data_IF_577904961641
#
_entry.id   IF_577904961641
#
_cell.length_a   1.000
_cell.length_b   1.000
_cell.length_c   1.000
_cell.angle_alpha   90.00
_cell.angle_beta   90.00
_cell.angle_gamma   90.00
#
_symmetry.space_group_name_H-M   'P 1'
#
loop_
_entity.id
_entity.type
_entity.pdbx_description
1 polymer ?
#
# COMPACT_ATOMS: atom_id res chain seq x y z
N UNK A 1 33.06 5.89 23.30
CA UNK A 1 33.55 4.83 22.31
C UNK A 1 33.39 3.16 23.24
N UNK A 2 33.19 1.90 21.88
CA UNK A 2 33.22 0.89 22.61
C UNK A 2 34.55 -0.23 22.32
N UNK A 3 34.88 -0.91 23.27
CA UNK A 3 36.26 -1.44 23.13
C UNK A 3 35.85 -3.03 23.43
N UNK A 4 36.69 -4.23 22.29
CA UNK A 4 36.12 -5.38 22.27
C UNK A 4 37.40 -6.09 22.67
N UNK A 5 37.30 -6.82 23.67
CA UNK A 5 38.17 -8.05 24.61
C UNK A 5 38.81 -8.85 23.14
N UNK A 6 39.76 -9.39 23.92
CA UNK A 6 40.46 -10.54 22.83
C UNK A 6 39.32 -12.17 23.11
N UNK A 7 38.41 -12.09 23.98
CA UNK A 7 37.92 -13.25 23.88
C UNK A 7 36.90 -13.49 23.28
N UNK A 8 36.34 -11.79 23.44
CA UNK A 8 35.53 -11.47 21.78
C UNK A 8 36.10 -11.91 20.83
N UNK A 9 37.01 -11.28 20.49
CA UNK A 9 37.43 -11.45 19.12
C UNK A 9 37.25 -12.87 18.79
N UNK A 10 37.65 -13.57 19.02
CA UNK A 10 38.15 -15.30 19.16
C UNK A 10 37.34 -16.43 19.52
N UNK A 11 36.36 -15.89 20.15
CA UNK A 11 35.05 -16.49 20.61
C UNK A 11 34.31 -17.17 19.39
N UNK A 12 34.36 -18.69 19.67
CA UNK A 12 33.79 -19.30 18.88
C UNK A 12 32.54 -19.25 18.54
N UNK A 13 31.48 -18.58 17.77
CA UNK A 13 30.06 -18.06 17.60
C UNK A 13 29.87 -19.43 17.15
N UNK A 14 30.15 -20.87 17.05
CA UNK A 14 29.73 -21.81 16.51
C UNK A 14 28.06 -22.12 17.58
N UNK A 15 27.67 -21.52 18.60
CA UNK A 15 26.21 -21.89 18.92
C UNK A 15 25.73 -20.99 18.02
N UNK A 16 25.64 -22.10 16.84
CA UNK A 16 23.78 -21.96 16.25
C UNK A 16 22.95 -21.59 17.84
N UNK A 17 22.69 -20.04 17.63
CA UNK A 17 21.42 -19.40 18.85
C UNK A 17 20.55 -20.36 18.96
N UNK A 18 20.98 -21.26 20.32
CA UNK A 18 20.06 -22.18 20.88
C UNK A 18 18.51 -22.32 20.33
N UNK A 19 18.13 -20.36 20.52
CA UNK A 19 16.72 -20.21 20.45
C UNK A 19 16.46 -20.46 19.02
N UNK A 20 17.14 -20.26 17.85
CA UNK A 20 17.22 -20.15 16.59
C UNK A 20 16.58 -21.95 16.15
N UNK A 21 17.08 -22.84 16.97
CA UNK A 21 16.84 -24.21 16.58
C UNK A 21 15.62 -24.20 17.70
N UNK A 22 15.24 -24.11 18.68
CA UNK A 22 14.18 -24.39 19.47
C UNK A 22 13.15 -23.95 19.08
N UNK A 23 12.81 -22.53 18.29
CA UNK A 23 12.32 -21.65 17.29
C UNK A 23 11.68 -22.49 16.22
N UNK A 24 12.63 -22.88 15.64
CA UNK A 24 12.35 -23.71 14.28
C UNK A 24 11.65 -25.32 14.12
N UNK A 25 12.32 -25.67 15.99
CA UNK A 25 11.40 -26.74 16.32
C UNK A 25 10.41 -26.89 16.55
N UNK A 26 9.57 -25.93 17.17
CA UNK A 26 8.48 -25.07 18.01
C UNK A 26 7.44 -24.93 16.19
N UNK A 27 8.12 -24.21 15.34
CA UNK A 27 7.43 -24.06 14.25
C UNK A 27 7.14 -25.07 12.99
N UNK A 28 8.15 -26.10 13.11
CA UNK A 28 8.45 -27.29 12.41
C UNK A 28 7.11 -28.06 13.09
N UNK A 29 7.40 -28.31 14.17
CA UNK A 29 5.88 -29.27 15.31
C UNK A 29 4.68 -28.29 14.75
N UNK A 30 4.38 -27.26 14.67
CA UNK A 30 3.02 -26.25 13.90
C UNK A 30 2.89 -26.85 13.20
N UNK A 31 3.67 -26.93 11.74
CA UNK A 31 2.98 -27.12 10.63
C UNK A 31 3.30 -28.69 10.38
N UNK A 32 3.60 -29.16 11.07
CA UNK A 32 3.31 -30.70 11.10
C UNK A 32 1.50 -31.42 11.63
N UNK A 33 1.45 -30.21 12.41
CA UNK A 33 0.10 -30.41 13.13
C UNK A 33 -0.71 -30.04 12.51
N UNK A 34 -0.38 -28.89 11.57
CA UNK A 34 -1.77 -27.92 11.07
C UNK A 34 -1.85 -28.90 9.58
N UNK A 35 -0.64 -29.75 8.98
CA UNK A 35 -0.23 -30.58 7.88
C UNK A 35 -1.08 -32.03 7.89
N UNK A 36 -1.25 -32.47 9.12
CA UNK A 36 -2.06 -33.26 9.29
C UNK A 36 -3.39 -33.18 9.25
N UNK A 37 -3.85 -31.86 9.92
CA UNK A 37 -5.17 -31.59 10.30
C UNK A 37 -5.67 -31.55 8.67
N UNK A 38 -4.88 -30.77 7.44
CA UNK A 38 -5.22 -30.51 6.05
C UNK A 38 -5.22 -32.07 5.72
N UNK A 39 -4.41 -32.88 5.85
CA UNK A 39 -4.70 -34.21 5.27
C UNK A 39 -5.73 -35.21 5.81
N UNK A 40 -5.98 -34.65 7.06
CA UNK A 40 -7.39 -35.56 7.62
C UNK A 40 -8.55 -34.96 7.30
N UNK A 41 -8.79 -33.71 7.39
CA UNK A 41 -9.78 -33.11 6.68
C UNK A 41 -9.41 -31.73 5.32
N UNK A 42 -9.91 -32.84 4.18
CA UNK A 42 -8.98 -32.29 2.82
C UNK A 42 -10.01 -31.23 2.39
N UNK A 43 -11.09 -31.45 3.07
CA UNK A 43 -12.34 -30.28 2.39
C UNK A 43 -12.42 -29.16 2.74
N UNK A 44 -11.80 -28.97 3.91
CA UNK A 44 -11.62 -27.98 5.19
C UNK A 44 -10.70 -26.77 4.59
N UNK A 45 -10.80 -25.61 3.49
CA UNK A 45 -9.72 -25.16 3.41
C UNK A 45 -9.16 -24.00 4.20
N UNK A 46 -9.69 -23.68 5.80
CA UNK A 46 -9.15 -23.52 6.59
C UNK A 46 -7.95 -24.06 6.84
N UNK A 47 -7.76 -24.72 6.86
CA UNK A 47 -6.42 -25.62 7.22
C UNK A 47 -5.80 -25.68 6.32
N UNK A 48 -5.58 -26.03 5.14
CA UNK A 48 -5.10 -25.54 4.13
C UNK A 48 -4.05 -24.25 4.32
N UNK A 49 -4.97 -23.38 3.87
CA UNK A 49 -4.84 -21.72 4.22
C UNK A 49 -3.50 -21.38 5.01
N UNK A 50 -4.06 -22.22 6.83
CA UNK A 50 -3.08 -21.76 7.80
C UNK A 50 -1.76 -22.58 7.50
N UNK A 51 -2.07 -23.53 6.71
CA UNK A 51 -0.73 -24.73 6.45
C UNK A 51 0.02 -23.55 5.48
N UNK A 52 -0.33 -23.22 4.69
CA UNK A 52 0.59 -22.45 3.82
C UNK A 52 1.25 -21.54 4.08
N UNK A 53 0.11 -20.92 5.12
CA UNK A 53 0.69 -19.41 5.90
C UNK A 53 1.91 -19.89 6.72
N UNK A 54 1.80 -20.95 7.69
CA UNK A 54 2.64 -20.99 8.62
C UNK A 54 4.09 -21.92 8.00
N UNK A 55 3.71 -22.23 6.39
CA UNK A 55 5.10 -23.08 5.40
C UNK A 55 6.08 -21.68 5.23
N UNK A 56 5.24 -20.50 4.63
CA UNK A 56 5.71 -19.56 4.24
C UNK A 56 6.52 -18.70 4.90
N UNK A 57 5.85 -18.76 6.51
CA UNK A 57 6.15 -17.95 7.38
C UNK A 57 7.63 -18.63 8.10
N UNK A 58 7.60 -20.11 8.07
CA UNK A 58 9.35 -20.94 8.36
C UNK A 58 10.09 -20.80 7.60
N UNK A 59 10.06 -20.60 6.25
CA UNK A 59 11.06 -20.14 5.34
C UNK A 59 11.51 -19.29 4.94
N UNK A 60 10.26 -17.98 5.25
CA UNK A 60 11.03 -16.67 5.59
C UNK A 60 11.76 -16.65 7.19
N UNK A 61 11.93 -17.09 7.99
CA UNK A 61 12.50 -16.90 9.04
C UNK A 61 13.78 -17.89 8.89
N UNK A 62 13.53 -18.90 8.61
CA UNK A 62 14.84 -19.72 7.95
C UNK A 62 15.80 -19.23 6.95
N UNK A 63 15.41 -17.79 6.07
CA UNK A 63 16.04 -17.30 5.29
C UNK A 63 16.80 -16.08 5.72
N UNK A 64 16.42 -15.37 7.03
CA UNK A 64 16.59 -14.77 7.91
C UNK A 64 18.10 -15.02 8.35
N UNK A 65 17.27 -16.70 9.06
CA UNK A 65 18.29 -17.07 10.17
C UNK A 65 19.76 -17.23 9.34
N UNK A 66 19.49 -18.08 8.21
CA UNK A 66 20.45 -18.12 7.24
C UNK A 66 21.38 -17.31 7.01
N UNK A 67 20.93 -15.95 6.26
CA UNK A 67 21.40 -14.57 6.01
C UNK A 67 21.98 -14.28 7.14
N UNK A 68 21.75 -14.76 8.49
CA UNK A 68 22.84 -14.00 9.58
C UNK A 68 24.01 -15.11 9.99
N UNK A 69 23.68 -16.07 9.42
CA UNK A 69 24.85 -17.27 9.23
C UNK A 69 26.06 -16.87 8.65
N UNK A 70 25.76 -16.62 7.63
CA UNK A 70 26.35 -15.78 6.28
C UNK A 70 26.72 -14.97 6.79
N UNK A 71 26.34 -13.66 6.86
CA UNK A 71 27.08 -12.66 7.26
C UNK A 71 28.18 -12.56 8.55
N UNK A 72 27.82 -14.04 9.95
CA UNK A 72 28.69 -13.96 10.69
C UNK A 72 29.42 -14.55 10.68
N UNK A 73 29.64 -15.49 9.54
CA UNK A 73 30.97 -16.46 8.93
C UNK A 73 32.39 -15.43 8.29
N UNK A 74 31.55 -14.24 7.74
CA UNK A 74 32.15 -13.09 6.77
C UNK A 74 32.73 -12.47 7.67
N UNK A 75 32.36 -11.85 8.98
CA UNK A 75 32.66 -11.19 10.01
C UNK A 75 33.85 -11.58 10.71
N UNK A 76 33.71 -13.06 11.62
CA UNK A 76 34.58 -13.59 12.15
C UNK A 76 35.86 -13.84 11.60
N UNK A 77 35.94 -13.81 10.12
CA UNK A 77 37.09 -14.02 9.56
C UNK A 77 37.46 -12.45 9.73
N UNK A 78 36.95 -11.44 9.60
CA UNK A 78 38.16 -10.33 10.24
C UNK A 78 38.13 -10.02 11.59
N UNK A 79 37.28 -10.20 12.82
CA UNK A 79 37.39 -10.50 13.77
C UNK A 79 38.78 -11.07 14.30
N UNK A 80 39.16 -12.14 13.39
CA UNK A 80 40.11 -12.97 14.19
C UNK A 80 41.37 -12.01 12.87
N UNK A 81 41.51 -11.76 12.41
CA UNK A 81 42.52 -10.78 11.75
C UNK A 81 43.03 -9.48 12.76
N UNK A 82 42.09 -8.77 13.79
CA UNK A 82 42.23 -7.84 14.76
C UNK A 82 42.82 -9.00 15.48
N UNK A 83 42.23 -9.64 16.42
CA UNK A 83 42.62 -10.47 17.34
C UNK A 83 44.47 -11.20 17.35
N UNK A 84 44.72 -11.46 15.83
CA UNK A 84 46.29 -11.48 15.41
C UNK A 84 46.77 -10.25 15.99
N UNK A 85 46.55 -9.54 15.55
CA UNK A 85 47.14 -8.17 16.19
C UNK A 85 47.29 -7.83 17.67
N UNK A 86 46.48 -8.19 18.86
CA UNK A 86 46.21 -8.22 19.55
C UNK A 86 47.26 -9.23 20.57
N UNK A 87 47.41 -10.12 20.06
CA UNK A 87 47.96 -11.06 20.13
C UNK A 87 49.53 -10.79 19.86
N UNK A 88 49.85 -10.11 18.86
CA UNK A 88 51.44 -9.97 18.41
C UNK A 88 51.72 -8.41 19.48
N UNK A 89 50.92 -7.94 19.91
CA UNK A 89 51.18 -6.45 20.60
C UNK A 89 51.41 -7.29 21.98
N UNK A 90 50.32 -8.90 22.54
CA UNK A 90 50.50 -9.26 23.61
C UNK A 90 51.81 -9.33 24.15
N UNK A 91 52.66 -10.20 22.83
CA UNK A 91 53.90 -10.68 22.86
C UNK A 91 55.18 -9.30 22.88
N UNK A 92 54.91 -8.70 22.53
CA UNK A 92 55.98 -7.52 22.01
C UNK A 92 56.18 -6.68 23.00
N UNK A 93 54.81 -6.91 23.86
CA UNK A 93 55.19 -5.52 24.87
C UNK A 93 54.88 -6.52 26.68
N UNK A 94 54.77 -7.73 26.48
CA UNK A 94 55.06 -8.59 27.30
C UNK A 94 53.84 -8.89 28.42
N UNK A 95 52.26 -7.79 28.13
CA UNK A 95 51.62 -7.72 28.14
C UNK A 95 49.98 -9.10 28.46
N UNK A 96 48.91 -9.28 29.15
CA UNK A 96 48.44 -10.63 28.68
C UNK A 96 47.10 -10.41 27.92
N UNK A 97 46.63 -10.66 26.86
CA UNK A 97 45.36 -10.25 26.09
C UNK A 97 44.72 -10.31 26.73
N UNK A 98 44.14 -10.43 28.26
CA UNK A 98 43.06 -9.89 28.80
C UNK A 98 42.94 -8.65 29.10
N UNK A 99 44.11 -7.86 29.07
CA UNK A 99 44.34 -6.65 29.34
C UNK A 99 44.73 -5.67 27.98
N UNK A 100 44.17 -5.95 26.71
CA UNK A 100 44.45 -5.22 25.52
C UNK A 100 42.85 -5.18 24.97
N UNK A 101 42.06 -4.13 24.37
CA UNK A 101 40.91 -4.24 23.89
C UNK A 101 41.39 -3.21 22.63
N UNK A 102 40.44 -3.08 21.46
CA UNK A 102 40.50 -2.75 20.36
C UNK A 102 38.84 -2.15 20.52
N UNK A 103 38.97 -1.16 19.81
CA UNK A 103 37.77 0.15 19.72
C UNK A 103 37.33 -0.76 17.98
N UNK A 104 37.91 -1.46 17.21
CA UNK A 104 37.26 -2.00 15.89
C UNK A 104 37.62 -3.75 16.43
N UNK A 105 36.33 -4.05 15.79
CA UNK A 105 36.45 -5.48 15.30
C UNK A 105 36.74 -6.02 13.78
N UNK A 106 37.09 -5.21 13.02
CA UNK A 106 38.43 -5.58 11.61
C UNK A 106 39.18 -4.75 12.08
N UNK A 107 40.25 -5.50 11.12
CA UNK A 107 41.68 -4.50 10.80
C UNK A 107 41.74 -3.69 10.02
N UNK A 108 41.47 -2.59 10.73
CA UNK A 108 41.78 -1.22 9.71
C UNK A 108 43.00 -0.45 9.89
N UNK A 109 43.38 0.38 9.56
CA UNK A 109 44.46 1.87 9.75
C UNK A 109 43.81 2.71 10.12
N UNK A 110 44.18 3.07 11.72
CA UNK A 110 44.40 4.40 12.15
C UNK A 110 42.98 3.75 13.58
N UNK A 111 42.84 2.27 13.83
CA UNK A 111 41.97 1.61 14.75
C UNK A 111 42.76 2.35 15.93
N UNK A 112 42.03 2.13 17.60
CA UNK A 112 42.92 2.19 18.05
C UNK A 112 42.93 1.12 19.43
N UNK A 113 43.74 0.74 19.93
CA UNK A 113 44.08 -0.41 20.98
C UNK A 113 44.44 0.17 22.16
N UNK A 114 43.35 -0.19 23.22
CA UNK A 114 43.76 -0.05 24.62
C UNK A 114 44.36 -1.13 25.18
N UNK A 115 46.16 -0.52 26.00
CA UNK A 115 46.84 -1.22 27.00
C UNK A 115 46.71 -1.01 27.88
N UNK A 116 46.54 -1.83 29.27
CA UNK A 116 46.34 -1.56 30.48
C UNK A 116 45.63 -0.07 30.52
N UNK A 117 46.70 1.19 30.60
CA UNK A 117 46.03 2.66 30.96
C UNK A 117 46.06 2.81 29.85
N UNK A 118 47.35 2.88 28.62
CA UNK A 118 46.77 3.99 27.52
C UNK A 118 46.14 3.44 26.24
N UNK A 119 46.53 4.32 25.50
CA UNK A 119 45.70 4.01 24.24
C UNK A 119 46.86 4.30 22.90
N UNK A 120 46.30 3.14 22.04
CA UNK A 120 47.61 3.69 20.79
C UNK A 120 46.81 3.92 19.68
N UNK A 121 46.55 4.38 18.35
CA UNK A 121 46.68 4.64 17.08
C UNK A 121 47.58 3.16 16.83
N UNK A 122 46.90 2.17 16.10
CA UNK A 122 47.50 1.49 14.92
C UNK A 122 47.90 2.08 13.23
N UNK A 123 48.54 1.91 12.94
CA UNK A 123 49.47 2.11 11.91
C UNK A 123 49.42 1.29 10.99
N UNK A 124 48.93 0.90 9.92
CA UNK A 124 49.44 -0.37 9.05
C UNK A 124 49.88 -0.21 7.74
N UNK A 125 51.23 -0.46 7.03
CA UNK A 125 51.28 -0.48 6.23
C UNK A 125 50.47 -0.93 5.04
N UNK A 126 50.32 -0.26 3.90
CA UNK A 126 49.91 -0.34 2.54
C UNK A 126 49.39 -2.09 2.65
N UNK A 127 50.39 -2.43 2.60
CA UNK A 127 50.43 -3.97 2.69
C UNK A 127 49.85 -5.21 3.47
N UNK A 128 49.51 -4.13 4.84
CA UNK A 128 48.80 -4.99 6.23
C UNK A 128 50.23 -6.61 6.89
N UNK A 129 51.19 -5.80 6.54
CA UNK A 129 52.31 -6.71 7.05
C UNK A 129 52.85 -6.74 7.96
N UNK A 130 53.08 -5.01 8.12
CA UNK A 130 53.52 -4.48 9.41
C UNK A 130 52.75 -3.36 10.14
N UNK A 131 52.88 -3.10 11.37
CA UNK A 131 52.25 -2.22 12.70
C UNK A 131 53.41 -1.32 12.73
N UNK A 132 52.46 0.10 13.38
CA UNK A 132 53.13 0.52 14.36
C UNK A 132 52.21 1.00 15.25
N UNK A 133 52.28 1.47 16.38
CA UNK A 133 51.76 2.13 17.59
C UNK A 133 51.80 3.74 17.89
N UNK A 134 51.00 4.61 17.75
CA UNK A 134 51.62 5.83 18.25
C UNK A 134 50.54 6.08 19.34
N UNK A 135 50.89 6.70 20.22
CA UNK A 135 50.28 7.06 21.50
C UNK A 135 49.34 8.04 21.22
N UNK A 136 48.01 7.46 21.85
CA UNK A 136 46.89 8.36 21.36
C UNK A 136 45.99 8.67 22.40
N UNK A 137 45.11 9.74 22.70
CA UNK A 137 43.93 10.17 23.84
C UNK A 137 42.81 9.97 22.95
N UNK A 138 41.79 9.39 24.12
CA UNK A 138 40.17 9.95 23.68
C UNK A 138 39.70 10.83 24.41
N UNK A 139 39.15 11.55 22.92
CA UNK A 139 38.43 12.91 23.19
C UNK A 139 37.21 12.32 23.94
N UNK A 140 36.52 11.55 24.15
CA UNK A 140 35.67 11.13 25.13
C UNK A 140 35.74 10.19 25.97
N UNK A 141 36.24 9.79 27.63
CA UNK A 141 36.35 8.56 28.27
C UNK A 141 35.20 7.86 28.37
N UNK A 142 34.20 8.07 28.36
CA UNK A 142 33.21 6.84 28.22
C UNK A 142 33.15 5.93 27.48
N UNK A 143 33.99 4.74 28.34
CA UNK A 143 34.17 3.16 27.34
C UNK A 143 33.51 2.24 27.86
N UNK A 144 32.70 1.69 26.73
CA UNK A 144 31.93 0.69 27.20
C UNK A 144 32.86 -0.46 26.55
N UNK A 145 32.43 -1.53 27.55
CA UNK A 145 33.32 -2.80 27.32
C UNK A 145 32.31 -3.88 26.94
N UNK A 146 33.00 -4.82 25.88
CA UNK A 146 32.27 -5.72 25.60
C UNK A 146 33.20 -7.42 25.33
N UNK A 147 32.94 -7.78 26.73
CA UNK A 147 33.75 -8.62 27.00
C UNK A 147 32.90 -10.64 26.57
N UNK A 148 32.02 -10.39 26.16
CA UNK A 148 31.41 -11.28 25.20
C UNK A 148 30.39 -11.08 24.60
N UNK A 149 29.88 -12.30 23.64
CA UNK A 149 28.63 -11.70 22.91
C UNK A 149 27.32 -11.86 23.69
N UNK A 150 27.10 -10.64 24.70
CA UNK A 150 25.62 -11.04 25.02
C UNK A 150 24.71 -11.31 24.25
N UNK A 151 23.82 -12.47 24.64
CA UNK A 151 22.68 -13.73 24.62
C UNK A 151 21.89 -12.59 24.49
N UNK A 152 21.48 -11.77 23.23
CA UNK A 152 20.54 -10.96 22.44
C UNK A 152 19.19 -11.86 22.16
N UNK A 153 18.01 -12.05 22.82
CA UNK A 153 17.00 -12.24 22.27
C UNK A 153 16.43 -12.04 20.62
N UNK A 154 17.00 -10.86 20.51
CA UNK A 154 16.60 -9.75 19.61
C UNK A 154 16.91 -10.85 18.28
N UNK A 155 16.23 -11.05 18.08
CA UNK A 155 16.45 -12.28 16.58
C UNK A 155 15.64 -10.89 15.27
N UNK A 156 15.15 -9.84 16.20
CA UNK A 156 14.85 -8.61 15.55
C UNK A 156 15.61 -7.36 15.51
N UNK A 157 17.09 -7.82 16.10
CA UNK A 157 17.60 -6.47 15.80
C UNK A 157 18.91 -6.04 14.80
N UNK A 158 18.83 -7.33 14.02
CA UNK A 158 19.10 -7.11 12.62
C UNK A 158 18.59 -6.92 12.25
N UNK A 159 17.17 -6.58 12.08
CA UNK A 159 15.85 -6.69 11.47
C UNK A 159 15.80 -5.23 10.98
N UNK A 160 16.13 -3.90 11.23
CA UNK A 160 15.66 -2.80 10.74
C UNK A 160 15.59 -2.28 8.99
N UNK A 161 16.76 -3.53 8.66
CA UNK A 161 16.43 -3.53 6.75
C UNK A 161 14.67 -4.27 6.69
N UNK A 162 14.93 -5.64 6.65
CA UNK A 162 13.82 -6.41 6.74
C UNK A 162 12.84 -5.97 7.27
N UNK A 163 12.89 -5.39 8.47
CA UNK A 163 11.34 -4.09 8.82
C UNK A 163 10.56 -3.60 8.22
N UNK A 164 11.83 -2.60 7.64
CA UNK A 164 11.46 -1.43 6.90
C UNK A 164 11.17 -1.77 5.63
N UNK A 165 11.39 -3.06 5.12
CA UNK A 165 11.28 -4.24 3.73
C UNK A 165 10.05 -4.14 4.42
N UNK A 166 9.20 -4.60 5.15
CA UNK A 166 8.35 -5.39 5.54
C UNK A 166 7.09 -4.24 5.72
N UNK A 167 7.47 -3.46 6.54
CA UNK A 167 6.75 -1.98 6.75
C UNK A 167 6.14 -1.60 4.83
N UNK A 168 7.15 -1.42 4.19
CA UNK A 168 6.87 -0.97 2.93
C UNK A 168 6.13 -1.37 2.19
N UNK A 169 6.66 -2.76 2.12
CA UNK A 169 5.27 -3.77 1.68
C UNK A 169 3.73 -3.76 2.26
N UNK A 170 3.43 -3.63 3.38
CA UNK A 170 2.51 -2.88 4.29
C UNK A 170 1.77 -2.08 4.02
N UNK A 171 2.70 -1.01 3.90
CA UNK A 171 2.11 0.66 3.20
C UNK A 171 1.39 0.59 1.96
N UNK A 172 2.49 -0.11 0.63
CA UNK A 172 2.11 -0.26 -0.40
C UNK A 172 0.88 -0.84 -0.37
N UNK A 173 1.10 -2.10 0.08
CA UNK A 173 -0.73 -3.27 -0.06
C UNK A 173 -1.57 -2.13 0.40
N UNK A 174 -1.63 -1.41 1.60
CA UNK A 174 -2.99 -0.85 2.24
C UNK A 174 -3.33 0.40 1.26
N UNK A 175 -2.39 0.73 0.55
CA UNK A 175 -2.30 2.00 -0.30
C UNK A 175 -2.87 1.57 -1.11
N UNK A 176 -2.54 0.45 -2.17
CA UNK A 176 -3.38 -0.59 -3.06
C UNK A 176 -4.80 -0.73 -3.10
N UNK A 177 -4.71 -0.87 -1.74
CA UNK A 177 -6.23 -1.13 -1.89
C UNK A 177 -6.92 -0.32 -2.11
N UNK A 178 -6.44 0.72 -0.79
CA UNK A 178 -7.20 1.79 -0.46
C UNK A 178 -7.68 2.62 -1.95
N UNK A 179 -6.39 2.74 -2.88
CA UNK A 179 -6.39 3.20 -4.29
C UNK A 179 -8.05 2.61 -5.10
N UNK A 180 -7.28 1.35 -5.31
CA UNK A 180 -8.49 0.61 -6.16
C UNK A 180 -10.05 0.86 -5.34
N UNK A 181 -10.13 1.11 -3.94
CA UNK A 181 -11.80 1.49 -3.46
C UNK A 181 -11.83 2.58 -3.80
N UNK A 182 -11.33 3.48 -3.28
CA UNK A 182 -11.30 5.52 -4.05
C UNK A 182 -11.77 5.74 -5.55
N UNK A 183 -10.39 4.77 -6.88
CA UNK A 183 -10.55 4.63 -7.95
C UNK A 183 -11.51 3.72 -8.32
N UNK A 184 -12.34 3.27 -7.53
CA UNK A 184 -13.52 1.89 -7.68
C UNK A 184 -12.47 1.12 -9.05
N UNK A 185 -13.33 -0.04 -9.36
CA UNK A 185 -13.31 -1.36 -9.75
C UNK A 185 -12.59 -1.29 -11.14
N UNK A 186 -12.42 -0.04 -11.99
CA UNK A 186 -11.66 0.46 -13.14
C UNK A 186 -10.18 -0.32 -12.86
N UNK A 187 -9.50 -0.55 -11.95
CA UNK A 187 -8.06 -1.07 -11.64
C UNK A 187 -7.94 -3.04 -11.84
N UNK A 188 -9.21 -3.21 -11.48
CA UNK A 188 -9.12 -4.72 -11.81
C UNK A 188 -9.82 -5.29 -12.78
N UNK A 189 -10.44 -4.28 -13.43
CA UNK A 189 -11.12 -4.58 -14.87
C UNK A 189 -11.06 -3.79 -15.61
N UNK A 190 -9.49 -2.98 -16.37
CA UNK A 190 -9.28 -1.79 -16.87
C UNK A 190 -10.40 -1.77 -18.30
N UNK A 191 -11.02 -0.74 -18.25
CA UNK A 191 -12.03 -0.49 -19.08
C UNK A 191 -11.53 0.95 -20.12
N UNK A 192 -10.29 1.30 -19.62
CA UNK A 192 -9.44 2.67 -20.39
C UNK A 192 -7.82 2.20 -20.05
N UNK A 193 -7.26 3.04 -20.62
CA UNK A 193 -5.72 2.98 -21.06
C UNK A 193 -5.16 3.51 -19.49
N UNK A 194 -5.78 4.76 -19.41
CA UNK A 194 -5.60 5.40 -17.71
C UNK A 194 -6.00 4.04 -16.44
N UNK A 195 -6.78 3.24 -16.31
CA UNK A 195 -7.05 2.77 -15.55
C UNK A 195 -5.53 1.20 -15.47
N UNK A 196 -4.94 0.91 -16.93
CA UNK A 196 -4.02 0.25 -17.04
C UNK A 196 -2.48 0.97 -16.75
N UNK A 197 -2.81 1.85 -17.22
CA UNK A 197 -1.28 2.63 -16.37
C UNK A 197 -1.09 2.77 -15.10
N UNK A 198 -2.24 3.39 -14.84
CA UNK A 198 -1.74 2.89 -13.33
C UNK A 198 -1.78 1.78 -12.65
N UNK A 199 -1.97 0.82 -12.90
CA UNK A 199 -1.55 -0.44 -12.15
C UNK A 199 0.02 -0.62 -12.55
N UNK A 200 0.53 -0.59 -14.01
CA UNK A 200 1.82 -0.11 -14.11
C UNK A 200 2.20 0.16 -13.62
N UNK A 201 2.58 1.62 -13.27
CA UNK A 201 3.33 2.28 -12.53
C UNK A 201 2.87 2.48 -11.11
N UNK A 202 1.95 2.14 -10.21
CA UNK A 202 1.64 1.62 -8.99
C UNK A 202 2.79 0.52 -9.31
N UNK A 203 2.58 -0.68 -10.00
CA UNK A 203 3.14 -1.71 -9.27
C UNK A 203 5.13 -1.35 -9.66
N UNK A 204 4.95 -0.82 -10.59
CA UNK A 204 6.54 -0.16 -10.83
C UNK A 204 7.27 0.84 -9.48
N UNK A 205 6.57 1.89 -8.76
CA UNK A 205 7.03 2.40 -7.70
C UNK A 205 6.75 1.62 -6.35
N UNK A 206 5.78 0.71 -5.66
CA UNK A 206 6.06 -0.40 -4.87
C UNK A 206 6.99 -1.02 -5.44
N UNK A 207 7.43 -1.45 -6.18
CA UNK A 207 8.43 -2.49 -6.39
C UNK A 207 9.93 -1.88 -6.46
N UNK A 208 10.55 -0.65 -6.97
CA UNK A 208 11.57 -0.43 -6.85
C UNK A 208 11.38 0.44 -5.58
N UNK A 209 10.36 0.88 -4.85
CA UNK A 209 10.82 1.59 -3.40
C UNK A 209 11.31 0.23 -2.78
N UNK A 210 10.90 -0.33 -2.52
CA UNK A 210 10.75 -1.89 -1.60
C UNK A 210 12.34 -2.24 -0.94
N UNK A 211 12.93 -2.03 -2.22
CA UNK A 211 14.74 -2.68 -2.46
C UNK A 211 15.17 -1.63 -2.22
N UNK A 212 15.02 -0.24 -2.52
CA UNK A 212 16.10 0.87 -2.31
C UNK A 212 15.94 1.55 -0.73
N UNK A 213 17.29 0.94 0.01
CA UNK A 213 17.39 1.45 1.48
C UNK A 213 17.86 2.80 1.64
N UNK A 214 18.47 3.91 0.85
CA UNK A 214 18.11 5.35 1.05
C UNK A 214 17.10 5.81 0.63
N UNK A 215 15.65 4.95 0.92
CA UNK A 215 14.37 5.59 0.43
C UNK A 215 13.51 5.47 2.11
N UNK A 216 13.43 6.10 2.78
CA UNK A 216 13.00 6.02 3.82
C UNK A 216 11.46 5.92 3.84
N UNK A 217 11.01 5.12 4.79
CA UNK A 217 9.38 5.09 5.07
C UNK A 217 8.40 6.05 5.32
N UNK A 218 8.95 7.26 5.33
CA UNK A 218 7.98 8.53 5.20
C UNK A 218 8.34 8.87 3.21
N UNK A 219 9.75 9.27 3.05
CA UNK A 219 9.60 9.42 1.51
C UNK A 219 8.40 8.52 0.63
N UNK A 220 8.92 7.02 0.63
CA UNK A 220 7.77 6.09 -0.24
C UNK A 220 6.15 6.45 0.44
N UNK A 221 5.49 6.72 1.14
CA UNK A 221 4.33 7.42 1.69
C UNK A 221 4.39 8.32 0.71
N UNK A 222 5.48 9.82 0.91
CA UNK A 222 4.82 10.55 0.35
C UNK A 222 4.64 10.48 -1.64
N UNK A 223 5.36 9.60 -1.40
CA UNK A 223 5.61 9.38 -3.14
C UNK A 223 3.78 8.65 -3.73
N UNK A 224 3.91 7.68 -2.81
CA UNK A 224 2.33 7.08 -2.89
C UNK A 224 1.22 7.86 -2.72
N UNK A 225 1.43 9.40 -1.84
CA UNK A 225 0.31 10.28 -1.84
C UNK A 225 0.39 11.54 -3.03
N UNK A 226 1.68 11.95 -3.48
CA UNK A 226 1.48 12.25 -4.89
C UNK A 226 1.28 11.56 -5.65
N UNK A 227 1.12 10.38 -6.07
CA UNK A 227 1.14 9.49 -6.92
C UNK A 227 -0.65 9.90 -6.81
N UNK A 228 -1.31 9.13 -5.99
CA UNK A 228 -3.09 9.24 -5.41
C UNK A 228 -3.25 10.73 -6.29
N UNK A 229 -2.43 11.70 -5.25
CA UNK A 229 -3.24 12.95 -6.18
C UNK A 229 -3.38 12.84 -7.65
N UNK A 230 -2.20 12.87 -8.38
CA UNK A 230 -1.94 12.70 -9.86
C UNK A 230 -3.13 12.22 -10.53
N UNK A 231 -3.90 10.76 -10.04
CA UNK A 231 -4.63 10.01 -10.06
C UNK A 231 -6.28 10.59 -10.29
N UNK A 232 -5.96 11.10 -8.45
CA UNK A 232 -7.38 11.80 -8.56
C UNK A 232 -7.63 13.25 -9.51
N UNK A 233 -6.65 14.29 -9.15
CA UNK A 233 -6.67 14.79 -10.40
C UNK A 233 -6.94 14.47 -12.08
N UNK A 234 -6.55 13.52 -12.50
CA UNK A 234 -6.24 13.25 -14.11
C UNK A 234 -7.74 12.70 -14.22
N UNK A 235 -8.63 12.61 -13.04
CA UNK A 235 -10.06 12.06 -13.10
C UNK A 235 -11.05 13.02 -13.10
N UNK A 236 -10.58 14.05 -12.43
CA UNK A 236 -11.51 15.28 -12.16
C UNK A 236 -11.25 16.06 -13.62
N UNK A 237 -10.39 16.15 -14.37
CA UNK A 237 -10.22 16.71 -15.62
C UNK A 237 -10.77 16.05 -16.69
N UNK A 238 -10.40 14.43 -16.42
CA UNK A 238 -11.28 14.06 -17.55
C UNK A 238 -12.80 13.95 -17.40
N UNK A 239 -13.26 14.13 -16.05
CA UNK A 239 -14.91 14.22 -15.85
C UNK A 239 -15.26 15.96 -16.56
N UNK A 240 -13.97 16.78 -15.87
CA UNK A 240 -14.90 18.49 -16.57
C UNK A 240 -14.52 18.69 -17.95
N UNK A 241 -13.62 18.10 -18.57
CA UNK A 241 -13.04 18.24 -19.58
C UNK A 241 -13.28 17.70 -20.88
N UNK A 242 -13.56 17.86 -21.99
CA UNK A 242 -14.20 16.83 -22.87
C UNK A 242 -12.61 16.63 -23.63
N UNK A 243 -11.90 17.43 -23.97
CA UNK A 243 -10.51 17.11 -24.59
C UNK A 243 -9.80 16.13 -23.96
N UNK A 244 -9.66 16.28 -22.09
CA UNK A 244 -8.81 15.27 -21.70
C UNK A 244 -9.48 14.37 -21.66
N UNK A 245 -10.52 14.00 -21.37
CA UNK A 245 -11.81 12.49 -22.07
C UNK A 245 -11.37 11.87 -23.20
N UNK A 246 -11.02 12.41 -24.28
CA UNK A 246 -10.76 12.41 -25.41
C UNK A 246 -9.49 12.03 -26.01
N UNK A 247 -8.42 12.11 -25.01
CA UNK A 247 -6.55 12.16 -24.84
C UNK A 247 -6.80 10.85 -24.16
N UNK A 248 -6.98 10.94 -23.13
CA UNK A 248 -6.41 10.49 -21.89
C UNK A 248 -7.21 8.91 -21.85
N UNK A 249 -8.42 8.77 -22.41
CA UNK A 249 -9.50 7.58 -21.71
C UNK A 249 -9.77 6.98 -23.32
N UNK A 250 -9.81 7.95 -24.62
CA UNK A 250 -10.02 7.52 -25.75
C UNK A 250 -11.60 7.91 -26.04
N UNK A 251 -11.97 7.34 -27.40
CA UNK A 251 -14.07 6.66 -27.03
C UNK A 251 -14.20 6.00 -28.28
N UNK A 252 -15.02 5.11 -27.82
CA UNK A 252 -15.59 4.08 -28.24
C UNK A 252 -16.04 4.44 -29.86
N UNK A 253 -15.81 3.69 -30.65
CA UNK A 253 -15.42 3.56 -32.09
C UNK A 253 -16.17 2.60 -32.85
N UNK A 254 -17.43 3.35 -33.89
CA UNK A 254 -18.04 2.06 -34.29
C UNK A 254 -17.21 1.62 -35.61
N UNK A 255 -17.26 0.21 -35.68
CA UNK A 255 -16.58 -0.75 -36.32
C UNK A 255 -17.53 -1.32 -36.97
N UNK A 256 -18.84 -1.53 -37.13
CA UNK A 256 -19.58 -2.46 -37.63
C UNK A 256 -21.02 -1.55 -37.84
N UNK A 257 -21.48 -1.21 -39.02
CA UNK A 257 -23.08 -0.45 -38.88
C UNK A 257 -23.46 -1.20 -39.58
N UNK A 258 -24.82 -2.26 -39.09
CA UNK A 258 -25.76 -2.79 -40.03
C UNK A 258 -24.89 -3.68 -41.36
N UNK A 259 -24.32 -4.52 -40.62
CA UNK A 259 -23.60 -5.11 -41.93
C UNK A 259 -22.61 -4.56 -42.44
N UNK A 260 -22.30 -3.23 -42.44
CA UNK A 260 -21.31 -2.76 -43.28
C UNK A 260 -20.00 -2.02 -42.76
N UNK A 261 -18.74 -3.00 -42.82
CA UNK A 261 -17.61 -2.37 -41.83
C UNK A 261 -17.47 -1.14 -42.53
N UNK A 262 -16.86 -0.25 -41.32
CA UNK A 262 -16.16 0.84 -41.82
C UNK A 262 -14.49 0.77 -41.76
N UNK A 263 -13.74 0.65 -42.82
CA UNK A 263 -12.53 -0.16 -43.12
C UNK A 263 -11.55 1.39 -42.58
N UNK A 264 -12.01 2.57 -43.49
CA UNK A 264 -10.92 3.51 -42.44
C UNK A 264 -11.25 3.81 -41.29
N UNK A 265 -12.19 4.12 -40.43
CA UNK A 265 -11.73 3.70 -38.74
C UNK A 265 -11.42 2.59 -37.97
N UNK A 266 -11.65 1.37 -38.63
CA UNK A 266 -11.01 0.24 -37.98
C UNK A 266 -9.43 0.37 -38.51
N UNK A 267 -8.57 0.76 -39.42
CA UNK A 267 -7.51 0.72 -39.92
C UNK A 267 -7.08 1.99 -38.64
N UNK A 268 -7.49 2.97 -38.73
CA UNK A 268 -6.85 4.53 -38.00
C UNK A 268 -6.65 4.11 -36.53
N UNK A 269 -7.52 2.52 -35.85
CA UNK A 269 -7.72 2.53 -34.73
C UNK A 269 -6.38 1.08 -34.58
N UNK A 270 -5.49 0.91 -35.70
CA UNK A 270 -5.01 -0.16 -35.55
C UNK A 270 -5.62 -1.63 -35.49
N UNK A 271 -7.17 -1.72 -36.09
CA UNK A 271 -7.55 -3.27 -36.30
C UNK A 271 -7.44 -3.34 -37.92
N UNK A 272 -6.62 -4.42 -37.97
CA UNK A 272 -6.80 -5.24 -39.13
C UNK A 272 -7.92 -6.46 -39.32
N UNK A 273 -7.81 -6.85 -40.81
CA UNK A 273 -9.41 -7.41 -41.19
C UNK A 273 -8.79 -8.91 -40.42
N UNK A 274 -7.82 -9.19 -40.59
CA UNK A 274 -7.46 -10.53 -39.44
C UNK A 274 -7.49 -9.86 -38.16
N UNK A 275 -7.42 -8.74 -37.35
CA UNK A 275 -7.93 -8.68 -36.02
C UNK A 275 -9.49 -8.59 -35.85
N UNK A 276 -9.90 -7.54 -36.34
CA UNK A 276 -11.73 -7.70 -36.79
C UNK A 276 -11.71 -9.21 -36.52
N UNK A 277 -11.68 -9.88 -37.62
CA UNK A 277 -12.41 -11.41 -38.05
C UNK A 277 -11.94 -12.15 -36.73
N UNK A 278 -10.57 -12.53 -35.93
CA UNK A 278 -10.06 -12.72 -34.52
C UNK A 278 -11.17 -12.47 -33.60
N UNK A 279 -11.18 -10.71 -33.22
CA UNK A 279 -12.58 -10.33 -31.96
C UNK A 279 -13.56 -10.77 -32.65
N UNK A 280 -13.79 -10.91 -33.45
CA UNK A 280 -15.80 -11.89 -33.85
C UNK A 280 -15.80 -12.40 -33.54
N UNK A 281 -14.60 -13.69 -33.71
CA UNK A 281 -14.89 -15.27 -33.59
C UNK A 281 -14.30 -15.38 -31.99
N UNK A 282 -13.70 -14.58 -31.38
CA UNK A 282 -13.52 -14.97 -30.06
C UNK A 282 -14.95 -13.98 -28.99
N UNK A 283 -15.78 -13.74 -29.76
CA UNK A 283 -17.08 -12.95 -29.46
C UNK A 283 -18.25 -13.85 -30.10
N UNK A 284 -17.64 -15.09 -30.45
CA UNK A 284 -18.54 -16.12 -30.72
C UNK A 284 -19.66 -15.89 -31.91
N UNK A 285 -18.89 -15.28 -33.01
CA UNK A 285 -19.59 -14.39 -34.30
C UNK A 285 -18.98 -15.04 -35.68
N UNK A 286 -19.44 -15.92 -36.41
CA UNK A 286 -18.65 -16.61 -37.49
C UNK A 286 -18.92 -15.63 -38.90
N UNK A 287 -19.70 -14.86 -38.79
CA UNK A 287 -19.53 -14.10 -40.16
C UNK A 287 -20.18 -12.52 -39.37
N UNK A 288 -19.90 -11.30 -40.29
CA UNK A 288 -19.91 -10.12 -39.83
C UNK A 288 -21.02 -9.35 -40.15
N UNK A 289 -22.00 -10.61 -41.23
CA UNK A 289 -23.15 -10.17 -41.92
C UNK A 289 -24.02 -10.32 -41.03
N UNK A 290 -24.17 -11.49 -39.88
CA UNK A 290 -24.81 -11.52 -38.51
C UNK A 290 -25.00 -10.08 -37.97
N UNK A 291 -23.70 -8.90 -37.69
CA UNK A 291 -23.99 -8.13 -37.07
C UNK A 291 -24.49 -6.98 -37.04
N UNK A 292 -26.00 -6.15 -36.78
CA UNK A 292 -26.28 -5.01 -36.51
C UNK A 292 -25.19 -4.19 -36.34
N UNK A 293 -24.42 -4.21 -35.00
CA UNK A 293 -23.37 -2.91 -34.83
C UNK A 293 -22.28 -3.86 -33.92
N UNK A 294 -21.32 -3.28 -34.20
CA UNK A 294 -19.91 -3.54 -33.38
C UNK A 294 -19.48 -2.49 -33.11
N UNK A 295 -19.01 -2.19 -31.88
CA UNK A 295 -17.92 -1.29 -31.66
C UNK A 295 -16.85 -1.35 -30.67
N UNK A 296 -15.75 -0.81 -31.47
CA UNK A 296 -14.90 -0.93 -30.63
C UNK A 296 -14.48 0.16 -29.23
N UNK A 297 -13.95 -0.28 -28.14
CA UNK A 297 -14.35 -0.02 -26.74
C UNK A 297 -12.66 0.42 -26.16
N UNK A 298 -12.64 1.54 -25.40
CA UNK A 298 -11.36 1.91 -25.17
C UNK A 298 -10.38 1.10 -24.42
N UNK A 299 -10.67 -0.09 -24.05
CA UNK A 299 -9.70 -1.09 -23.77
C UNK A 299 -9.67 -2.22 -24.76
N UNK A 300 -9.78 -1.84 -26.02
CA UNK A 300 -9.52 -2.79 -27.39
C UNK A 300 -10.51 -3.85 -27.48
N UNK A 301 -11.19 -4.17 -26.80
CA UNK A 301 -12.30 -5.08 -26.69
C UNK A 301 -13.42 -4.37 -28.05
N UNK A 302 -14.63 -5.66 -28.47
CA UNK A 302 -15.19 -5.00 -29.38
C UNK A 302 -16.67 -5.69 -28.51
N UNK A 303 -17.52 -4.62 -28.18
CA UNK A 303 -18.84 -4.71 -28.50
C UNK A 303 -20.07 -5.31 -29.23
N UNK A 304 -20.62 -6.29 -29.65
CA UNK A 304 -21.32 -6.66 -30.71
C UNK A 304 -22.80 -6.91 -30.37
N UNK A 305 -23.22 -6.26 -31.51
CA UNK A 305 -24.53 -6.60 -31.33
C UNK A 305 -25.02 -7.36 -32.75
N UNK A 306 -25.85 -8.60 -32.41
CA UNK A 306 -26.27 -9.23 -33.17
C UNK A 306 -27.58 -8.76 -34.49
N UNK A 307 -28.03 -9.27 -35.54
CA UNK A 307 -29.55 -9.44 -36.00
C UNK A 307 -30.42 -9.38 -35.25
N UNK A 308 -30.15 -10.85 -34.97
CA UNK A 308 -30.97 -11.87 -34.19
C UNK A 308 -31.16 -11.88 -32.40
N UNK A 309 -30.48 -11.07 -32.23
CA UNK A 309 -31.06 -10.89 -30.72
C UNK A 309 -32.18 -10.14 -30.30
N UNK A 310 -32.73 -10.63 -29.57
CA UNK A 310 -34.14 -9.76 -29.96
C UNK A 310 -33.49 -7.80 -29.53
N UNK A 311 -34.11 -7.20 -30.03
CA UNK A 311 -33.96 -5.93 -30.50
C UNK A 311 -33.18 -4.91 -29.18
N UNK A 312 -32.07 -4.92 -28.86
CA UNK A 312 -31.49 -4.45 -27.56
C UNK A 312 -31.86 -3.06 -27.52
N UNK A 313 -32.58 -2.83 -26.21
CA UNK A 313 -33.08 -1.90 -25.95
C UNK A 313 -32.04 -0.89 -25.63
N UNK A 314 -31.94 -0.18 -26.45
CA UNK A 314 -30.86 1.20 -25.95
C UNK A 314 -31.38 2.29 -25.00
N UNK A 315 -30.99 2.24 -23.95
CA UNK A 315 -31.16 3.17 -23.13
C UNK A 315 -31.62 4.68 -23.73
N UNK A 316 -32.80 5.23 -23.27
CA UNK A 316 -32.88 6.80 -24.37
C UNK A 316 -32.82 7.72 -23.26
N UNK A 317 -32.43 6.98 -21.38
CA UNK A 317 -31.85 8.06 -20.78
C UNK A 317 -30.69 7.45 -19.95
N UNK A 318 -29.55 8.16 -19.85
CA UNK A 318 -28.67 7.37 -18.61
C UNK A 318 -28.15 8.74 -17.82
N UNK A 319 -27.95 8.21 -16.75
CA UNK A 319 -27.20 9.20 -15.85
C UNK A 319 -28.27 10.41 -15.96
N UNK A 320 -29.55 10.77 -16.36
CA UNK A 320 -30.15 12.26 -16.09
C UNK A 320 -30.00 12.82 -17.17
N UNK A 321 -29.13 12.22 -18.54
CA UNK A 321 -29.67 12.82 -19.62
C UNK A 321 -29.86 12.11 -21.11
N UNK A 322 -30.20 12.50 -21.98
CA UNK A 322 -31.07 11.65 -23.35
C UNK A 322 -29.67 11.05 -23.77
N UNK A 323 -29.95 10.14 -24.60
CA UNK A 323 -29.16 9.43 -25.77
C UNK A 323 -29.58 9.91 -26.90
N UNK A 324 -29.33 11.45 -27.31
CA UNK A 324 -29.76 11.88 -28.54
C UNK A 324 -29.71 10.56 -29.38
N UNK A 325 -28.44 10.38 -30.00
CA UNK A 325 -28.07 8.95 -30.96
C UNK A 325 -29.18 7.93 -30.80
N UNK A 326 -29.85 7.40 -29.97
CA UNK A 326 -30.79 6.44 -29.93
C UNK A 326 -32.19 6.73 -30.28
N UNK A 327 -32.47 8.44 -29.88
CA UNK A 327 -33.74 8.95 -30.08
C UNK A 327 -33.60 9.43 -32.05
N UNK A 328 -32.70 9.48 -32.36
CA UNK A 328 -32.31 9.75 -33.89
C UNK A 328 -32.44 8.38 -35.00
N UNK A 329 -32.32 7.21 -34.08
CA UNK A 329 -32.49 6.04 -34.62
C UNK A 329 -33.94 5.32 -34.69
N UNK A 330 -34.31 5.62 -33.77
CA UNK A 330 -35.70 5.64 -33.57
C UNK A 330 -37.02 6.44 -34.00
N UNK A 331 -36.45 7.35 -34.62
CA UNK A 331 -36.82 8.66 -35.46
C UNK A 331 -37.90 9.11 -34.39
N UNK A 332 -38.00 9.66 -33.26
CA UNK A 332 -38.57 10.30 -32.12
C UNK A 332 -38.17 11.42 -31.83
N UNK A 333 -38.92 12.69 -31.81
CA UNK A 333 -38.12 13.67 -31.01
C UNK A 333 -37.95 13.47 -30.10
N UNK A 334 -37.25 14.84 -29.09
CA UNK A 334 -36.93 14.76 -27.54
C UNK A 334 -38.11 15.09 -26.74
N UNK A 335 -38.93 15.83 -27.44
CA UNK A 335 -39.79 16.54 -27.15
C UNK A 335 -41.19 15.34 -26.64
N UNK A 336 -40.90 14.31 -27.47
CA UNK A 336 -41.63 12.99 -27.10
C UNK A 336 -41.56 11.91 -26.23
N UNK A 337 -40.08 12.06 -25.63
CA UNK A 337 -39.44 11.54 -24.54
C UNK A 337 -39.54 11.86 -23.02
N UNK A 338 -39.95 13.37 -23.70
CA UNK A 338 -39.83 14.34 -22.21
C UNK A 338 -41.08 14.16 -21.86
N UNK A 339 -42.49 13.95 -22.70
CA UNK A 339 -43.72 14.17 -22.65
C UNK A 339 -43.91 12.59 -21.89
N UNK A 340 -43.24 11.23 -22.31
CA UNK A 340 -43.35 10.29 -21.23
C UNK A 340 -42.48 9.91 -20.01
N UNK A 341 -41.21 10.80 -19.71
CA UNK A 341 -40.88 11.04 -18.44
C UNK A 341 -41.94 11.56 -17.93
N UNK A 342 -42.82 12.69 -18.07
CA UNK A 342 -43.56 13.56 -17.26
C UNK A 342 -45.21 12.62 -17.03
N UNK A 343 -45.47 11.86 -18.02
CA UNK A 343 -46.33 11.13 -17.17
C UNK A 343 -46.16 10.03 -16.20
N UNK A 344 -44.73 9.60 -15.99
CA UNK A 344 -44.49 9.13 -14.72
C UNK A 344 -43.80 9.80 -13.95
N UNK A 345 -44.04 11.06 -13.57
CA UNK A 345 -44.28 12.05 -12.55
C UNK A 345 -42.70 11.94 -11.97
N UNK A 346 -41.83 12.02 -12.82
CA UNK A 346 -40.31 12.00 -12.62
C UNK A 346 -39.42 12.86 -13.22
N UNK A 347 -38.48 13.72 -12.95
CA UNK A 347 -37.91 14.64 -13.35
C UNK A 347 -36.51 13.87 -14.30
N UNK A 348 -36.32 14.74 -15.15
CA UNK A 348 -35.24 13.85 -15.99
C UNK A 348 -33.88 14.00 -15.24
N UNK A 349 -33.41 14.58 -14.44
CA UNK A 349 -32.45 14.49 -13.88
C UNK A 349 -31.76 13.12 -12.67
N UNK A 350 -33.19 13.19 -12.01
CA UNK A 350 -33.49 11.48 -11.10
C UNK A 350 -33.57 10.37 -11.42
N UNK A 351 -33.25 10.38 -13.17
CA UNK A 351 -33.57 8.53 -13.54
C UNK A 351 -31.82 8.39 -13.56
N UNK A 352 -31.70 7.83 -12.93
CA UNK A 352 -30.70 6.74 -13.72
C UNK A 352 -30.26 5.76 -14.69
N UNK A 353 -31.89 5.51 -14.97
CA UNK A 353 -31.75 4.48 -16.37
C UNK A 353 -33.10 4.47 -17.12
N UNK A 354 -33.41 4.81 -18.09
CA UNK A 354 -34.66 5.11 -19.05
C UNK A 354 -34.29 4.08 -20.30
N UNK A 355 -35.38 2.98 -20.51
CA UNK A 355 -35.30 2.13 -21.28
C UNK A 355 -36.87 2.01 -22.07
N UNK A 356 -36.73 2.25 -23.42
CA UNK A 356 -37.74 1.98 -24.44
C UNK A 356 -38.08 0.64 -24.87
N UNK A 357 -38.94 -0.03 -24.34
CA UNK A 357 -39.14 -1.42 -24.95
C UNK A 357 -40.55 -1.91 -25.30
N UNK A 358 -41.18 -2.50 -26.31
CA UNK A 358 -42.13 -2.76 -26.73
C UNK A 358 -43.15 -1.92 -26.44
N UNK A 359 -42.86 -0.42 -27.15
CA UNK A 359 -43.90 0.93 -26.66
C UNK A 359 -43.96 1.26 -25.28
N UNK A 360 -43.04 1.02 -24.19
CA UNK A 360 -43.47 1.41 -22.70
C UNK A 360 -42.00 1.60 -22.43
N UNK A 361 -41.90 3.02 -21.57
CA UNK A 361 -40.81 3.30 -21.08
C UNK A 361 -40.35 2.87 -19.59
N UNK A 362 -39.28 2.36 -19.33
CA UNK A 362 -39.41 1.73 -18.04
C UNK A 362 -38.15 2.62 -17.45
N UNK A 363 -38.24 3.30 -15.95
CA UNK A 363 -37.50 4.16 -15.55
C UNK A 363 -36.73 3.63 -14.21
N UNK A 364 -35.92 3.54 -14.35
CA UNK A 364 -35.24 3.52 -13.06
C UNK A 364 -34.07 4.69 -12.18
N UNK A 365 -34.73 4.84 -11.32
CA UNK A 365 -34.81 6.17 -10.33
C UNK A 365 -33.61 6.25 -9.96
N UNK A 366 -32.30 7.23 -9.36
CA UNK A 366 -31.47 7.20 -8.55
C UNK A 366 -32.29 6.93 -7.14
N UNK A 367 -31.53 6.20 -6.03
CA UNK A 367 -31.75 5.82 -4.70
C UNK A 367 -32.04 7.14 -4.27
N UNK A 368 -33.50 7.49 -3.71
CA UNK A 368 -33.70 8.50 -3.07
C UNK A 368 -32.41 8.79 -1.91
N UNK A 369 -32.15 9.84 -1.70
CA UNK A 369 -31.21 9.63 -0.69
C UNK A 369 -31.88 9.28 0.65
N UNK A 370 -31.82 8.47 1.35
CA UNK A 370 -32.43 7.43 2.32
C UNK A 370 -32.48 8.49 3.46
N UNK A 371 -33.64 8.76 3.11
CA UNK A 371 -34.56 9.98 4.73
C UNK A 371 -33.84 9.37 5.87
N UNK A 372 -33.40 8.29 6.25
CA UNK A 372 -32.81 7.94 7.45
C UNK A 372 -31.13 8.46 7.47
N UNK A 373 -30.31 9.10 6.74
CA UNK A 373 -29.51 9.58 7.03
C UNK A 373 -29.42 11.11 7.13
N UNK A 374 -30.50 11.29 5.91
CA UNK A 374 -31.24 13.52 6.48
C UNK A 374 -31.64 13.44 8.32
N UNK A 375 -32.54 12.56 8.60
CA UNK A 375 -33.29 12.23 10.14
C UNK A 375 -32.65 12.16 10.85
N UNK A 376 -31.34 11.38 10.75
CA UNK A 376 -30.43 10.77 11.67
C UNK A 376 -29.06 12.19 12.19
N UNK A 377 -28.85 13.28 10.48
CA UNK A 377 -28.10 14.27 10.89
C UNK A 377 -29.02 14.94 11.80
N UNK A 378 -30.47 15.12 11.06
CA UNK A 378 -31.37 16.20 11.58
C UNK A 378 -31.77 15.77 13.54
N UNK A 379 -31.31 14.65 13.77
CA UNK A 379 -31.67 14.34 15.55
C UNK A 379 -30.51 14.06 15.67
N UNK A 380 -29.12 14.02 15.40
CA UNK A 380 -28.13 14.99 15.88
C UNK A 380 -27.80 16.33 15.98
N UNK A 381 -28.49 16.76 15.08
CA UNK A 381 -28.15 18.34 15.44
C UNK A 381 -29.09 18.57 16.54
N UNK A 382 -30.46 18.22 16.69
CA UNK A 382 -31.38 18.61 17.50
C UNK A 382 -30.60 17.97 19.00
N UNK A 383 -29.65 16.95 19.13
CA UNK A 383 -29.19 16.40 20.47
C UNK A 383 -28.55 17.63 20.38
N UNK A 384 -27.46 17.92 19.76
CA UNK A 384 -26.52 19.11 20.09
C UNK A 384 -26.50 20.12 21.10
N UNK A 385 -28.08 20.53 20.32
CA UNK A 385 -28.72 22.22 20.01
C UNK A 385 -29.53 21.86 21.62
N UNK A 386 -30.20 20.37 22.16
CA UNK A 386 -30.49 20.24 23.71
C UNK A 386 -29.35 20.20 24.22
N UNK A 387 -28.30 19.79 24.01
CA UNK A 387 -27.34 19.50 24.96
C UNK A 387 -26.58 20.84 25.35
N UNK A 388 -26.87 21.91 24.23
CA UNK A 388 -26.04 23.17 24.18
C UNK A 388 -26.88 23.88 24.83
N UNK A 389 -28.13 24.10 25.12
CA UNK A 389 -29.05 24.60 26.04
C UNK A 389 -29.42 24.06 27.05
N UNK A 390 -29.15 22.84 27.44
CA UNK A 390 -29.26 22.52 28.81
C UNK A 390 -27.70 23.27 29.60
N UNK A 391 -26.60 23.13 28.78
CA UNK A 391 -25.71 23.36 29.20
C UNK A 391 -25.44 25.19 29.67
N UNK A 392 -25.73 25.83 28.70
CA UNK A 392 -26.52 26.92 28.61
C UNK A 392 -27.03 27.43 30.07
N UNK A 393 -28.22 26.83 29.84
CA UNK A 393 -29.14 26.79 30.87
C UNK A 393 -28.40 26.97 32.54
N UNK A 394 -28.01 25.64 32.96
CA UNK A 394 -27.11 25.24 33.53
C UNK A 394 -25.71 26.27 34.38
N UNK A 395 -25.18 26.97 33.10
CA UNK A 395 -24.35 27.98 33.29
C UNK A 395 -24.71 29.02 33.72
N UNK A 396 -25.97 29.67 33.18
CA UNK A 396 -27.01 30.56 33.72
C UNK A 396 -27.65 30.38 35.17
N UNK A 397 -28.04 29.41 35.55
CA UNK A 397 -28.33 29.03 36.87
C UNK A 397 -26.85 29.08 37.41
N UNK A 398 -25.73 28.78 37.37
CA UNK A 398 -24.59 28.87 38.33
C UNK A 398 -23.95 30.63 38.07
N UNK A 399 -24.13 31.26 37.17
CA UNK A 399 -23.88 32.43 37.56
C UNK A 399 -25.01 33.37 38.50
N UNK A 400 -26.09 32.88 38.32
CA UNK A 400 -27.01 33.80 39.01
C UNK A 400 -26.96 34.09 40.53
N UNK A 401 -26.65 32.07 41.10
CA UNK A 401 -25.96 31.79 42.05
C UNK A 401 -25.14 32.24 42.75
N UNK A 402 -23.56 32.62 41.94
CA UNK A 402 -22.48 33.41 41.93
C UNK A 402 -23.26 35.03 42.46
N UNK A 403 -23.62 34.96 41.56
CA UNK A 403 -24.36 36.87 41.57
C UNK A 403 -24.71 37.55 43.12
N UNK A 404 -26.05 36.39 43.25
CA UNK A 404 -26.54 36.70 44.64
C UNK A 404 -25.70 36.15 45.41
N UNK A 405 -24.96 35.51 45.27
CA UNK A 405 -23.93 34.84 46.66
C UNK A 405 -23.09 36.26 46.73
N UNK A 406 -22.54 36.95 46.01
CA UNK A 406 -21.74 38.40 45.99
C UNK A 406 -22.64 39.26 46.54
N UNK A 407 -23.59 39.64 45.93
CA UNK A 407 -24.36 40.69 46.68
C UNK A 407 -25.06 40.11 47.94
N UNK A 408 -25.10 39.12 48.53
CA UNK A 408 -25.55 39.06 49.97
C UNK A 408 -24.22 39.21 50.87
N UNK A 409 -23.12 38.77 49.97
CA UNK A 409 -21.42 38.70 51.04
C UNK A 409 -21.22 40.25 50.67
N UNK A 410 -21.58 41.72 50.38
CA UNK A 410 -21.63 42.58 49.86
C UNK A 410 -22.78 43.30 51.01
N UNK A 411 -23.85 42.96 50.95
CA UNK A 411 -24.71 43.48 52.21
C UNK A 411 -24.35 42.80 53.83
N UNK A 412 -24.14 42.19 53.89
CA UNK A 412 -23.08 41.77 55.12
C UNK A 412 -21.96 42.36 55.17
N UNK A 413 -21.18 42.73 54.10
CA UNK A 413 -20.18 43.47 54.80
C UNK A 413 -20.37 45.17 55.13
N UNK A 414 -21.37 45.42 54.38
CA UNK A 414 -22.18 46.55 54.71
C UNK A 414 -22.74 46.94 56.27
N UNK A 415 -23.57 45.46 56.67
CA UNK A 415 -23.89 45.43 58.02
C UNK A 415 -22.79 45.43 59.18
N UNK A 416 -21.20 45.58 58.99
CA UNK A 416 -20.63 45.34 59.88
C UNK A 416 -19.44 46.46 59.77
N UNK A 417 -19.83 47.43 58.64
CA UNK A 417 -19.08 48.94 59.03
C UNK A 417 -20.61 49.78 59.81
#
# INVERSE_FOLDING_TARGET
>A
MTLYSYSYLTGNNGILSYTGLIIGIIIGVTILVYGFKYMRDRNNLKFRDIFIILTMLAVLIISVQFNKILSQRTNDGQNIQTARIIQQISKDRHVPTSQIYSDSTSLTDGMTIKVKSTYYRVNLSSTLNNYSLSKTNPVNPNVNYVNQHSFDLNILNGSNEYWAIGLKLLIGFIMLIFQINLSGKGNLAPSNAIDQLQNYVLGGIIGGMIYNQDITILMFFIVLLIWSLIIFGSRVLVHQYPLFKRILTGSPQQIINNGRINVSTALRNGLSASDLTFKLRMSHVGSYQEIKNAVLEQNGQLTITKYNTESISYPVITDGNINSDVLIRMKKPKEWLLDMIKQHHTELASIYLGQFLNGKLYIINYPEKPKRLAERYHNEIIKIRTRYLKYKARNNVRRRRRHNQRQQNKENHQNQK
#
